data_IF_910408883985
#
_entry.id   IF_910408883985
#
_cell.length_a   1.000
_cell.length_b   1.000
_cell.length_c   1.000
_cell.angle_alpha   90.00
_cell.angle_beta   90.00
_cell.angle_gamma   90.00
#
_symmetry.space_group_name_H-M   'P 1'
#
loop_
_entity.id
_entity.type
_entity.pdbx_description
1 polymer ?
#
# COMPACT_ATOMS: atom_id res chain seq x y z
N UNK A 1 33.84 -20.95 -20.61
CA UNK A 1 32.81 -19.72 -19.79
C UNK A 1 33.27 -18.72 -20.84
N UNK A 2 31.74 -18.30 -22.06
CA UNK A 2 32.51 -17.04 -23.08
C UNK A 2 32.59 -16.37 -22.16
N UNK A 3 33.46 -15.10 -22.98
CA UNK A 3 33.92 -13.83 -22.03
C UNK A 3 32.34 -12.68 -21.86
N UNK A 4 31.54 -13.08 -22.75
CA UNK A 4 30.50 -12.28 -22.62
C UNK A 4 29.60 -13.07 -21.15
N UNK A 5 29.90 -14.46 -21.09
CA UNK A 5 29.03 -14.73 -20.03
C UNK A 5 29.53 -14.20 -18.68
N UNK A 6 31.07 -14.12 -18.63
CA UNK A 6 31.80 -14.05 -17.58
C UNK A 6 31.36 -12.52 -17.22
N UNK A 7 31.30 -11.54 -17.81
CA UNK A 7 30.84 -10.07 -17.88
C UNK A 7 29.24 -10.41 -17.53
N UNK A 8 28.26 -10.83 -17.95
CA UNK A 8 27.17 -11.18 -17.22
C UNK A 8 27.45 -11.64 -16.30
N UNK A 9 27.98 -12.70 -15.68
CA UNK A 9 28.23 -12.68 -14.03
C UNK A 9 28.51 -12.01 -13.53
N UNK A 10 28.90 -11.12 -13.39
CA UNK A 10 29.96 -10.18 -12.81
C UNK A 10 28.58 -8.95 -12.42
N UNK A 11 28.18 -8.84 -13.89
CA UNK A 11 27.03 -7.83 -13.62
C UNK A 11 26.03 -7.96 -12.77
N UNK A 12 25.58 -9.06 -13.23
CA UNK A 12 24.38 -9.85 -11.72
C UNK A 12 25.22 -9.35 -10.35
N UNK A 13 26.06 -9.86 -9.90
CA UNK A 13 26.69 -9.74 -8.69
C UNK A 13 27.01 -8.17 -8.29
N UNK A 14 27.33 -7.80 -9.34
CA UNK A 14 27.33 -5.47 -9.01
C UNK A 14 25.94 -4.97 -8.93
N UNK A 15 24.71 -5.92 -9.21
CA UNK A 15 23.16 -5.21 -9.36
C UNK A 15 23.03 -5.99 -8.09
N UNK A 16 23.21 -7.47 -7.97
CA UNK A 16 23.44 -7.97 -6.22
C UNK A 16 23.73 -7.02 -4.67
N UNK A 17 25.41 -6.35 -5.31
CA UNK A 17 25.85 -5.20 -4.62
C UNK A 17 25.53 -3.65 -4.55
N UNK A 18 24.29 -3.92 -5.80
CA UNK A 18 23.97 -2.04 -5.99
C UNK A 18 25.21 -1.16 -6.47
N UNK A 19 26.09 -1.95 -7.22
CA UNK A 19 27.51 -0.88 -7.64
C UNK A 19 26.98 -0.48 -9.03
N UNK A 20 26.33 0.31 -8.65
CA UNK A 20 25.92 1.14 -9.79
C UNK A 20 27.05 1.82 -11.40
N UNK A 21 28.11 2.15 -10.51
CA UNK A 21 29.20 2.65 -12.19
C UNK A 21 29.47 1.45 -12.75
N UNK A 22 30.04 0.11 -11.51
CA UNK A 22 30.30 -0.88 -12.15
C UNK A 22 29.51 -1.40 -13.29
N UNK A 23 27.98 -1.90 -13.03
CA UNK A 23 27.31 -2.00 -14.22
C UNK A 23 27.04 -1.37 -14.84
N UNK A 24 27.28 0.02 -14.82
CA UNK A 24 27.83 1.12 -15.88
C UNK A 24 29.30 0.11 -17.11
N UNK A 25 29.86 0.30 -16.37
CA UNK A 25 31.25 -0.07 -17.32
C UNK A 25 31.13 -1.52 -17.66
N UNK A 26 30.05 -2.61 -17.07
CA UNK A 26 30.12 -3.91 -17.68
C UNK A 26 29.23 -4.07 -18.53
N UNK A 27 28.26 -3.23 -19.05
CA UNK A 27 27.66 -3.40 -19.81
C UNK A 27 27.84 -2.49 -21.13
N UNK A 28 28.66 -1.57 -20.71
CA UNK A 28 29.76 -0.91 -22.38
C UNK A 28 30.38 -2.10 -22.42
N UNK A 29 30.77 -3.26 -21.70
CA UNK A 29 31.70 -4.36 -22.29
C UNK A 29 31.30 -5.07 -23.14
N UNK A 30 29.99 -5.06 -22.35
CA UNK A 30 29.46 -6.59 -23.28
C UNK A 30 28.32 -5.66 -24.68
N UNK A 31 28.83 -4.50 -24.47
CA UNK A 31 28.25 -4.01 -26.00
C UNK A 31 29.41 -4.04 -27.06
N UNK A 32 30.31 -4.33 -26.63
CA UNK A 32 31.53 -3.65 -26.98
C UNK A 32 31.89 -5.09 -27.86
N UNK A 33 31.57 -6.45 -27.02
CA UNK A 33 31.55 -7.77 -27.60
C UNK A 33 30.20 -8.53 -28.84
N UNK A 34 29.32 -7.44 -28.21
CA UNK A 34 28.41 -8.13 -29.19
C UNK A 34 28.39 -6.98 -31.09
N UNK A 35 29.12 -6.11 -30.43
CA UNK A 35 30.03 -5.41 -31.77
C UNK A 35 30.84 -6.65 -32.84
N UNK A 36 30.94 -7.47 -31.84
CA UNK A 36 32.36 -8.28 -32.58
C UNK A 36 31.24 -10.04 -32.81
N UNK A 37 30.58 -9.79 -31.60
CA UNK A 37 29.80 -11.01 -31.48
C UNK A 37 28.77 -11.33 -31.62
N UNK A 38 27.93 -11.42 -32.25
CA UNK A 38 26.76 -11.76 -32.58
C UNK A 38 25.72 -12.65 -31.55
N UNK A 39 26.09 -13.75 -31.35
CA UNK A 39 26.11 -14.64 -30.55
C UNK A 39 25.67 -14.36 -29.13
N UNK A 40 26.42 -13.46 -28.54
CA UNK A 40 26.13 -13.00 -26.88
C UNK A 40 24.96 -11.68 -27.01
N UNK A 41 24.21 -11.40 -28.06
CA UNK A 41 23.42 -10.54 -27.69
C UNK A 41 22.31 -10.46 -26.64
N UNK A 42 21.46 -11.88 -26.45
CA UNK A 42 20.85 -12.21 -24.86
C UNK A 42 21.46 -11.63 -24.00
N UNK A 43 22.76 -12.43 -24.11
CA UNK A 43 23.54 -11.22 -22.36
C UNK A 43 23.39 -10.41 -21.92
N UNK A 44 23.62 -9.22 -23.44
CA UNK A 44 23.84 -7.74 -23.47
C UNK A 44 22.36 -7.39 -23.27
N UNK A 45 21.36 -7.86 -23.82
CA UNK A 45 19.67 -7.45 -23.20
C UNK A 45 19.19 -8.05 -22.09
N UNK A 46 19.80 -9.11 -21.55
CA UNK A 46 19.59 -9.33 -20.08
C UNK A 46 20.05 -8.83 -18.72
N UNK A 47 21.35 -8.25 -19.05
CA UNK A 47 22.01 -7.20 -18.57
C UNK A 47 21.35 -5.88 -18.30
N UNK A 48 20.98 -5.36 -19.46
CA UNK A 48 20.02 -3.76 -19.85
C UNK A 48 18.76 -3.93 -19.03
N UNK A 49 18.07 -5.55 -18.86
CA UNK A 49 16.63 -5.70 -18.28
C UNK A 49 17.30 -5.51 -16.71
N UNK A 50 17.93 -6.54 -16.31
CA UNK A 50 18.63 -6.60 -14.68
C UNK A 50 18.79 -4.41 -14.39
N UNK A 51 19.97 -3.77 -15.13
CA UNK A 51 20.60 -2.92 -14.51
C UNK A 51 19.57 -1.54 -14.90
N UNK A 52 18.51 -1.88 -15.36
CA UNK A 52 16.95 -0.78 -15.56
C UNK A 52 16.31 -1.10 -14.31
N UNK A 53 15.84 -2.35 -13.92
CA UNK A 53 15.45 -2.97 -12.49
C UNK A 53 15.98 -2.74 -11.70
N UNK A 54 17.58 -3.15 -11.73
CA UNK A 54 18.18 -2.69 -10.23
C UNK A 54 18.56 -0.83 -9.82
N UNK A 55 18.47 -0.32 -10.62
CA UNK A 55 18.82 0.97 -10.75
C UNK A 55 17.30 1.99 -11.58
N UNK A 56 16.38 1.60 -11.28
CA UNK A 56 15.68 2.59 -11.34
C UNK A 56 15.89 4.02 -11.19
N UNK A 57 15.72 4.70 -12.16
CA UNK A 57 15.55 6.46 -12.14
C UNK A 57 17.10 6.84 -12.16
N UNK A 58 18.22 5.82 -11.82
CA UNK A 58 19.92 6.57 -11.92
C UNK A 58 20.16 6.56 -13.21
N UNK A 59 19.86 5.74 -13.91
CA UNK A 59 20.09 6.42 -15.70
C UNK A 59 19.71 7.04 -16.18
N UNK A 60 20.74 7.91 -17.02
CA UNK A 60 19.71 9.28 -17.48
C UNK A 60 18.84 9.11 -18.75
N UNK A 61 18.09 10.00 -19.29
CA UNK A 61 16.96 9.73 -20.16
C UNK A 61 17.43 9.21 -20.86
N UNK A 62 18.96 10.00 -21.37
CA UNK A 62 19.36 9.53 -23.09
C UNK A 62 19.67 8.21 -23.09
N UNK A 63 20.32 7.41 -21.88
CA UNK A 63 20.94 6.72 -21.86
C UNK A 63 19.70 5.82 -22.11
N UNK A 64 18.82 5.87 -21.18
CA UNK A 64 17.64 4.99 -21.53
C UNK A 64 16.91 4.36 -22.73
N UNK A 65 16.87 5.53 -23.40
CA UNK A 65 16.71 5.78 -24.72
C UNK A 65 17.47 4.77 -25.93
N UNK A 66 18.88 5.21 -25.85
CA UNK A 66 19.70 4.26 -26.53
C UNK A 66 19.76 2.76 -26.01
N UNK A 67 19.51 2.46 -24.49
CA UNK A 67 19.29 1.18 -24.61
C UNK A 67 18.11 0.45 -25.42
N UNK A 68 16.80 0.85 -25.12
CA UNK A 68 15.76 0.61 -25.95
C UNK A 68 16.29 0.65 -27.83
N UNK A 69 16.98 1.61 -28.06
CA UNK A 69 17.41 1.49 -29.14
C UNK A 69 17.76 0.90 -29.66
N UNK A 70 19.24 0.40 -29.15
CA UNK A 70 19.90 -0.97 -29.09
C UNK A 70 19.13 -1.99 -29.34
N UNK A 71 18.60 -2.50 -28.13
CA UNK A 71 17.63 -3.75 -28.41
C UNK A 71 16.42 -3.54 -29.60
N UNK A 72 15.94 -2.92 -29.35
CA UNK A 72 15.05 -3.17 -30.78
C UNK A 72 15.33 -3.65 -32.17
N UNK A 73 16.83 -2.62 -32.44
CA UNK A 73 17.52 -3.06 -33.33
C UNK A 73 18.32 -4.63 -33.18
N UNK A 74 18.62 -5.08 -32.09
CA UNK A 74 19.05 -6.45 -31.93
C UNK A 74 17.57 -7.09 -32.69
N UNK A 75 16.27 -6.69 -31.71
CA UNK A 75 15.05 -7.80 -32.25
C UNK A 75 14.76 -7.69 -33.80
N UNK A 76 14.95 -6.62 -34.60
CA UNK A 76 15.13 -6.25 -35.73
C UNK A 76 16.00 -6.95 -37.10
N UNK A 77 17.53 -7.43 -36.35
CA UNK A 77 18.27 -8.12 -37.25
C UNK A 77 17.74 -9.63 -36.69
N UNK A 78 16.68 -10.02 -35.77
CA UNK A 78 16.67 -10.82 -35.26
C UNK A 78 15.33 -12.00 -35.50
N UNK A 79 14.25 -11.38 -36.38
CA UNK A 79 13.15 -11.19 -36.42
C UNK A 79 12.09 -12.69 -35.57
N UNK A 80 12.90 -14.01 -35.72
CA UNK A 80 12.38 -14.67 -36.02
C UNK A 80 12.80 -15.53 -34.57
N UNK A 81 13.87 -14.66 -33.90
CA UNK A 81 13.93 -14.90 -32.25
C UNK A 81 13.22 -14.50 -31.48
N UNK A 82 12.18 -15.41 -30.63
CA UNK A 82 11.21 -15.12 -30.41
C UNK A 82 11.62 -14.45 -28.80
N UNK A 83 12.81 -14.91 -27.96
CA UNK A 83 12.78 -15.12 -26.60
C UNK A 83 14.03 -13.82 -26.92
N UNK A 84 14.47 -13.03 -27.85
CA UNK A 84 14.91 -12.00 -28.22
C UNK A 84 13.25 -10.59 -28.13
N UNK A 85 12.74 -10.87 -28.70
CA UNK A 85 11.35 -10.19 -29.09
C UNK A 85 10.61 -10.38 -27.72
N UNK A 86 10.58 -10.82 -26.58
CA UNK A 86 9.96 -11.03 -25.26
C UNK A 86 11.02 -10.06 -24.41
N UNK A 87 11.93 -10.21 -24.21
CA UNK A 87 13.25 -9.47 -23.77
C UNK A 87 13.36 -7.71 -24.39
N UNK A 88 12.86 -7.33 -25.60
CA UNK A 88 12.28 -6.26 -26.18
C UNK A 88 11.20 -5.27 -25.29
N UNK A 89 9.98 -6.83 -25.48
CA UNK A 89 8.92 -6.13 -24.30
C UNK A 89 9.55 -5.79 -22.68
N UNK A 90 10.29 -6.96 -22.17
CA UNK A 90 11.12 -6.27 -21.33
C UNK A 90 11.44 -5.47 -20.70
N UNK A 91 12.24 -4.86 -21.96
CA UNK A 91 13.10 -3.78 -21.91
C UNK A 91 12.12 -2.37 -21.63
N UNK A 92 11.18 -2.55 -23.17
CA UNK A 92 10.22 -1.45 -22.49
C UNK A 92 9.68 -0.93 -21.40
N UNK A 93 9.12 -2.01 -20.90
CA UNK A 93 8.34 -2.10 -19.38
C UNK A 93 9.41 -1.68 -18.39
N UNK A 94 10.75 -2.09 -18.54
CA UNK A 94 11.81 -2.04 -17.46
C UNK A 94 12.08 -0.29 -17.57
N UNK A 95 12.48 0.13 -18.64
CA UNK A 95 12.51 1.42 -19.23
C UNK A 95 11.28 2.35 -19.07
N UNK A 96 9.97 2.07 -19.16
CA UNK A 96 8.63 2.89 -18.19
C UNK A 96 9.18 2.76 -16.99
N UNK A 97 9.33 1.51 -16.47
CA UNK A 97 9.23 1.93 -14.80
C UNK A 97 10.67 2.86 -14.41
N UNK A 98 11.71 2.72 -15.09
CA UNK A 98 12.93 3.68 -15.04
C UNK A 98 12.14 5.26 -14.71
N UNK A 99 11.91 5.31 -16.29
CA UNK A 99 11.36 6.75 -16.09
C UNK A 99 10.28 7.04 -15.54
N UNK A 100 9.44 6.75 -15.07
CA UNK A 100 7.99 6.78 -14.24
C UNK A 100 8.47 7.33 -12.80
N UNK A 101 9.96 7.09 -12.07
CA UNK A 101 10.71 7.91 -11.35
C UNK A 101 10.94 8.98 -11.54
N UNK A 102 11.53 9.51 -12.92
CA UNK A 102 11.91 10.91 -13.34
C UNK A 102 10.62 11.74 -13.08
N UNK A 103 9.36 11.56 -13.38
CA UNK A 103 8.13 12.23 -14.06
C UNK A 103 8.45 12.99 -15.10
N UNK A 104 8.82 12.11 -16.11
CA UNK A 104 8.51 12.29 -17.35
C UNK A 104 7.60 11.64 -18.24
N UNK A 105 6.13 12.66 -17.97
CA UNK A 105 5.20 11.31 -18.66
C UNK A 105 5.30 11.53 -20.18
N UNK A 106 5.53 12.54 -21.23
CA UNK A 106 5.19 12.13 -22.29
C UNK A 106 6.32 11.06 -22.84
N UNK A 107 7.09 10.38 -22.27
CA UNK A 107 8.15 9.40 -22.47
C UNK A 107 7.39 8.38 -22.35
N UNK A 108 6.74 8.19 -20.94
CA UNK A 108 5.95 6.88 -20.52
C UNK A 108 4.99 6.84 -21.31
N UNK A 109 4.23 7.89 -21.96
CA UNK A 109 2.94 7.56 -23.57
C UNK A 109 3.80 7.17 -24.47
N UNK A 110 5.11 7.37 -24.47
CA UNK A 110 5.49 7.01 -26.04
C UNK A 110 5.98 5.68 -25.71
N UNK A 111 7.15 4.77 -24.75
CA UNK A 111 6.98 3.84 -24.48
C UNK A 111 5.81 2.94 -24.39
N UNK A 112 4.93 3.16 -23.65
CA UNK A 112 3.76 2.41 -23.49
C UNK A 112 3.09 1.91 -24.68
N UNK A 113 3.03 3.02 -25.66
CA UNK A 113 2.72 3.43 -27.47
C UNK A 113 3.47 2.50 -28.05
N UNK A 114 5.04 2.23 -28.18
CA UNK A 114 5.94 1.21 -28.76
C UNK A 114 5.36 -0.24 -28.56
N UNK A 115 5.17 0.00 -27.06
CA UNK A 115 4.83 -1.55 -26.23
C UNK A 115 3.94 -2.12 -26.56
N UNK A 116 2.75 -1.42 -27.15
CA UNK A 116 1.17 -2.06 -27.41
C UNK A 116 1.38 -1.91 -29.10
N UNK A 117 2.21 -1.07 -30.30
CA UNK A 117 2.42 -1.54 -31.51
C UNK A 117 3.41 -2.36 -31.48
N UNK A 118 4.18 -2.93 -30.51
CA UNK A 118 5.16 -4.19 -31.03
C UNK A 118 4.32 -5.59 -30.53
N UNK A 119 3.55 -5.22 -29.81
CA UNK A 119 2.71 -6.41 -29.04
C UNK A 119 1.05 -6.77 -30.40
N UNK A 120 1.26 -5.89 -30.77
CA UNK A 120 0.12 -6.24 -32.84
C UNK A 120 0.87 -7.11 -33.34
N UNK A 121 2.19 -7.32 -33.28
CA UNK A 121 2.82 -7.73 -34.61
C UNK A 121 3.29 -9.01 -33.85
N UNK A 122 2.79 -9.41 -32.60
CA UNK A 122 3.29 -10.76 -31.78
C UNK A 122 1.57 -11.13 -31.49
N UNK A 123 0.44 -11.14 -31.94
CA UNK A 123 -1.31 -11.55 -31.36
C UNK A 123 -0.81 -12.36 -29.90
N UNK A 124 -0.47 -13.41 -31.27
CA UNK A 124 -0.73 -14.94 -29.94
C UNK A 124 0.43 -14.66 -28.98
N UNK A 125 1.02 -14.00 -28.74
CA UNK A 125 2.43 -14.19 -27.31
C UNK A 125 1.97 -13.59 -26.42
N UNK A 126 1.79 -14.33 -25.55
CA UNK A 126 1.01 -14.03 -24.25
C UNK A 126 2.25 -13.08 -23.23
N UNK A 127 3.13 -13.69 -23.50
CA UNK A 127 4.37 -13.22 -22.64
C UNK A 127 4.63 -12.02 -22.37
N UNK A 128 4.58 -11.36 -24.40
CA UNK A 128 4.38 -9.83 -24.71
C UNK A 128 3.66 -9.23 -23.82
N UNK A 129 2.09 -9.62 -24.26
CA UNK A 129 0.65 -9.37 -23.84
C UNK A 129 0.84 -9.10 -21.74
N UNK A 130 1.47 -10.22 -21.12
CA UNK A 130 1.97 -9.91 -19.74
C UNK A 130 2.58 -8.47 -19.47
N UNK A 131 3.79 -8.48 -20.28
CA UNK A 131 4.32 -7.14 -20.17
C UNK A 131 3.86 -5.84 -20.56
N UNK A 132 3.11 -6.18 -21.31
CA UNK A 132 2.55 -5.09 -21.81
C UNK A 132 0.92 -4.64 -20.75
N UNK A 133 0.68 -5.87 -20.37
CA UNK A 133 -0.49 -5.95 -18.76
C UNK A 133 -0.05 -4.97 -17.38
N UNK A 134 1.48 -4.99 -17.54
CA UNK A 134 2.25 -5.10 -15.85
C UNK A 134 2.32 -3.64 -16.54
N UNK A 135 2.59 -3.17 -17.61
CA UNK A 135 3.38 -1.73 -17.80
C UNK A 135 2.12 -0.70 -18.12
N UNK A 136 0.98 -0.78 -18.45
CA UNK A 136 0.02 -0.36 -18.39
C UNK A 136 -1.10 0.03 -17.21
N UNK A 137 -0.62 -1.17 -16.25
CA UNK A 137 -1.20 -0.77 -14.61
C UNK A 137 0.04 0.30 -14.21
N UNK A 138 1.65 0.08 -14.11
CA UNK A 138 2.49 1.44 -13.95
C UNK A 138 1.86 2.81 -14.98
N UNK A 139 1.55 2.68 -15.99
CA UNK A 139 0.82 4.06 -16.53
C UNK A 139 -0.37 4.09 -15.63
N UNK A 140 -1.29 3.70 -15.45
CA UNK A 140 -2.25 3.41 -14.40
C UNK A 140 -2.07 4.26 -13.01
N UNK A 141 -1.29 3.41 -12.18
CA UNK A 141 -0.93 4.14 -11.32
C UNK A 141 -0.21 5.51 -10.68
N UNK A 142 0.51 5.61 -12.30
CA UNK A 142 1.11 6.99 -12.01
C UNK A 142 0.12 8.03 -12.66
N UNK A 143 -1.16 8.11 -13.35
CA UNK A 143 -2.25 8.60 -13.18
C UNK A 143 -3.11 8.69 -12.18
N UNK A 144 -3.36 7.50 -11.89
CA UNK A 144 -4.36 8.11 -10.29
C UNK A 144 -3.56 8.46 -9.38
N UNK A 145 -2.26 8.95 -9.30
CA UNK A 145 -1.21 9.59 -8.16
C UNK A 145 -1.40 11.43 -8.98
N UNK A 146 -1.44 11.16 -9.80
CA UNK A 146 -1.16 12.84 -10.49
C UNK A 146 -3.22 13.68 -10.64
N UNK A 147 -3.75 12.72 -10.47
CA UNK A 147 -5.10 13.04 -10.60
C UNK A 147 -5.88 13.18 -12.24
N UNK A 148 -4.78 12.31 -12.89
CA UNK A 148 -5.50 12.37 -14.73
C UNK A 148 -6.57 11.12 -14.59
N UNK A 149 -6.91 11.29 -14.44
CA UNK A 149 -8.21 10.14 -14.44
C UNK A 149 -8.51 9.50 -15.44
N UNK A 150 -8.67 10.65 -16.72
CA UNK A 150 -9.49 10.35 -18.09
C UNK A 150 -8.49 9.39 -18.66
N UNK A 151 -6.57 10.01 -18.40
CA UNK A 151 -5.77 8.55 -19.03
C UNK A 151 -5.94 7.14 -18.32
N UNK A 152 -5.51 7.09 -17.24
CA UNK A 152 -6.28 6.10 -16.23
C UNK A 152 -7.38 5.47 -17.20
N UNK A 153 -8.69 6.20 -17.08
CA UNK A 153 -9.92 5.01 -17.86
C UNK A 153 -9.39 4.66 -19.02
N UNK A 154 -8.56 5.55 -19.87
CA UNK A 154 -8.42 5.24 -21.55
C UNK A 154 -7.47 4.17 -21.22
N UNK A 155 -6.10 4.03 -20.44
CA UNK A 155 -5.48 2.53 -20.18
C UNK A 155 -6.27 1.45 -19.98
N UNK A 156 -6.98 1.81 -18.96
CA UNK A 156 -7.83 0.78 -17.86
C UNK A 156 -8.77 -0.03 -19.29
N UNK A 157 -8.89 1.11 -20.11
CA UNK A 157 -9.74 0.19 -21.19
C UNK A 157 -9.11 -0.47 -22.52
N UNK A 158 -8.12 -0.35 -22.37
CA UNK A 158 -7.42 -1.00 -23.34
C UNK A 158 -7.04 -2.12 -22.44
N UNK A 159 -6.36 -2.45 -21.26
CA UNK A 159 -6.42 -3.30 -20.27
C UNK A 159 -7.59 -4.69 -20.69
N UNK A 160 -8.82 -3.85 -20.34
CA UNK A 160 -9.97 -4.95 -20.49
C UNK A 160 -9.68 -5.56 -22.08
N UNK A 161 -9.12 -4.64 -22.73
CA UNK A 161 -9.15 -5.39 -24.43
C UNK A 161 -7.99 -6.52 -24.14
N UNK A 162 -6.82 -6.11 -23.17
CA UNK A 162 -6.25 -7.33 -23.20
C UNK A 162 -6.64 -8.74 -22.69
N UNK A 163 -7.26 -8.32 -21.32
CA UNK A 163 -7.69 -9.54 -20.36
C UNK A 163 -9.25 -10.17 -21.35
N UNK A 164 -9.69 -9.74 -22.00
CA UNK A 164 -10.64 -10.68 -23.13
C UNK A 164 -9.97 -11.16 -23.93
N UNK A 165 -8.51 -10.86 -24.46
CA UNK A 165 -8.12 -11.82 -25.51
C UNK A 165 -7.52 -13.03 -24.70
N UNK A 166 -7.30 -12.65 -23.46
CA UNK A 166 -6.15 -13.91 -22.60
C UNK A 166 -7.41 -14.14 -21.62
N UNK A 167 -8.02 -14.52 -21.67
CA UNK A 167 -9.23 -14.91 -20.60
C UNK A 167 -8.68 -15.78 -19.20
N UNK A 168 -7.90 -17.30 -19.63
CA UNK A 168 -7.28 -17.71 -18.80
C UNK A 168 -5.54 -17.47 -18.28
N UNK A 169 -5.06 -16.00 -18.91
CA UNK A 169 -3.78 -16.10 -18.19
C UNK A 169 -4.10 -15.25 -17.34
N UNK A 170 -3.85 -15.15 -15.58
CA UNK A 170 -4.10 -15.25 -14.73
C UNK A 170 -3.23 -14.10 -14.34
N UNK A 171 -1.65 -13.70 -15.08
CA UNK A 171 -0.80 -12.43 -14.82
C UNK A 171 -1.64 -11.23 -15.62
N UNK A 172 -2.66 -11.62 -16.47
CA UNK A 172 -3.45 -10.06 -17.23
C UNK A 172 -4.46 -9.78 -16.70
N UNK A 173 -5.37 -11.00 -16.13
CA UNK A 173 -6.57 -11.15 -15.06
C UNK A 173 -6.15 -10.15 -13.88
N UNK A 174 -4.98 -10.68 -13.73
CA UNK A 174 -4.33 -9.81 -11.98
C UNK A 174 -3.93 -8.41 -12.28
N UNK A 175 -3.79 -8.26 -13.64
CA UNK A 175 -3.34 -6.85 -13.71
C UNK A 175 -5.20 -5.89 -13.95
N UNK A 176 -6.05 -6.46 -14.70
CA UNK A 176 -7.11 -5.78 -14.79
C UNK A 176 -7.75 -6.11 -13.30
N UNK A 177 -7.87 -6.55 -12.00
CA UNK A 177 -8.54 -5.89 -11.10
C UNK A 177 -7.98 -5.07 -10.57
N UNK A 178 -6.34 -5.03 -10.61
CA UNK A 178 -5.57 -3.60 -9.78
C UNK A 178 -5.93 -2.15 -10.73
N UNK A 179 -6.36 -2.62 -11.87
CA UNK A 179 -6.99 -1.19 -12.74
C UNK A 179 -8.32 -1.25 -12.07
N UNK A 180 -9.40 -1.96 -12.03
CA UNK A 180 -10.76 -1.83 -11.74
C UNK A 180 -10.97 -1.07 -9.96
N UNK A 181 -9.80 -1.97 -9.31
CA UNK A 181 -9.46 -1.00 -7.90
C UNK A 181 -9.02 0.51 -8.29
N UNK A 182 -8.28 1.03 -9.46
CA UNK A 182 -7.62 1.94 -9.30
C UNK A 182 -8.89 3.11 -9.91
N UNK A 183 -9.79 2.13 -10.34
CA UNK A 183 -10.50 3.13 -11.03
C UNK A 183 -11.57 3.46 -9.98
N UNK A 184 -12.24 2.38 -9.19
CA UNK A 184 -13.03 2.79 -8.02
C UNK A 184 -12.63 3.81 -7.23
N UNK A 185 -11.11 3.69 -6.79
CA UNK A 185 -10.28 5.07 -6.16
C UNK A 185 -10.20 6.39 -7.14
N UNK A 186 -10.84 6.57 -8.71
CA UNK A 186 -10.70 7.23 -8.96
C UNK A 186 -11.34 8.28 -9.13
N UNK A 187 -12.91 7.61 -8.41
CA UNK A 187 -14.35 7.85 -8.53
C UNK A 187 -14.42 9.83 -7.80
N UNK A 188 -14.33 10.41 -8.43
CA UNK A 188 -14.22 11.54 -7.39
C UNK A 188 -15.39 12.44 -6.88
N UNK A 189 -16.67 12.29 -7.60
CA UNK A 189 -17.80 12.52 -6.88
C UNK A 189 -18.51 10.58 -6.94
N UNK A 190 -18.72 10.78 -5.46
CA UNK A 190 -19.78 9.41 -5.09
C UNK A 190 -21.32 8.83 -5.97
N UNK A 191 -20.60 8.30 -6.61
CA UNK A 191 -21.34 7.47 -7.88
C UNK A 191 -21.08 5.76 -7.46
N UNK A 192 -21.95 5.85 -6.40
CA UNK A 192 -22.81 3.99 -5.94
C UNK A 192 -22.95 2.99 -7.35
N UNK A 193 -22.98 4.12 -8.45
CA UNK A 193 -23.89 3.22 -9.59
C UNK A 193 -23.06 2.50 -10.68
N UNK A 194 -21.84 3.68 -10.91
CA UNK A 194 -20.22 3.48 -11.35
C UNK A 194 -19.98 2.36 -10.16
N UNK A 195 -19.34 2.68 -8.97
CA UNK A 195 -18.67 1.46 -7.48
C UNK A 195 -18.95 0.04 -8.04
N UNK A 196 -20.55 0.29 -8.46
CA UNK A 196 -21.29 -1.16 -7.75
C UNK A 196 -21.25 -1.99 -9.52
N UNK A 197 -21.03 -1.43 -10.46
CA UNK A 197 -20.57 -1.97 -11.45
C UNK A 197 -18.93 -2.28 -11.55
N UNK A 198 -18.06 -1.55 -11.29
CA UNK A 198 -16.74 -2.20 -10.75
C UNK A 198 -16.59 -3.02 -10.11
N UNK A 199 -16.98 -3.49 -8.79
CA UNK A 199 -17.20 -4.14 -7.95
C UNK A 199 -17.96 -5.66 -8.28
N UNK A 200 -19.00 -5.70 -9.29
CA UNK A 200 -19.69 -6.68 -9.93
C UNK A 200 -18.87 -7.15 -10.96
N UNK A 201 -17.88 -6.25 -11.63
CA UNK A 201 -16.56 -6.63 -12.74
C UNK A 201 -15.47 -7.64 -12.14
N UNK A 202 -15.59 -6.66 -10.71
CA UNK A 202 -13.96 -7.68 -10.39
C UNK A 202 -14.82 -8.88 -9.19
N UNK A 203 -15.89 -8.88 -8.66
CA UNK A 203 -16.48 -9.92 -8.07
C UNK A 203 -16.46 -11.03 -9.26
N UNK A 204 -17.16 -10.97 -10.54
CA UNK A 204 -17.05 -11.92 -11.79
C UNK A 204 -15.06 -12.52 -11.85
N UNK A 205 -14.89 -12.04 -11.88
CA UNK A 205 -13.28 -11.80 -12.18
C UNK A 205 -12.67 -13.09 -11.59
N UNK A 206 -13.01 -12.73 -10.03
CA UNK A 206 -12.82 -13.55 -9.04
C UNK A 206 -13.36 -14.70 -8.61
N UNK A 207 -14.99 -14.57 -8.60
CA UNK A 207 -15.54 -15.90 -8.70
C UNK A 207 -14.91 -17.02 -9.69
N UNK A 208 -14.60 -16.65 -10.77
CA UNK A 208 -14.94 -17.26 -12.04
C UNK A 208 -13.01 -18.21 -11.75
N UNK A 209 -12.10 -17.78 -10.83
CA UNK A 209 -10.90 -18.14 -10.16
C UNK A 209 -10.75 -18.47 -8.86
N UNK A 210 -11.64 -18.70 -8.18
CA UNK A 210 -11.71 -18.89 -6.60
C UNK A 210 -10.52 -19.55 -5.82
N UNK A 211 -9.22 -19.63 -6.72
CA UNK A 211 -7.75 -20.35 -5.57
C UNK A 211 -6.95 -19.60 -6.53
N UNK A 212 -7.29 -18.30 -7.21
CA UNK A 212 -6.57 -17.08 -7.31
C UNK A 212 -6.22 -16.41 -6.25
N UNK A 213 -5.00 -16.56 -5.17
CA UNK A 213 -5.25 -15.59 -4.26
C UNK A 213 -5.01 -14.34 -4.53
N UNK A 214 -4.49 -13.52 -5.35
CA UNK A 214 -3.97 -12.29 -5.66
C UNK A 214 -5.34 -11.48 -6.12
N UNK A 215 -6.10 -12.59 -6.90
CA UNK A 215 -7.72 -11.96 -7.54
C UNK A 215 -8.52 -12.27 -6.20
N UNK A 216 -8.47 -13.06 -5.22
CA UNK A 216 -9.67 -12.82 -4.30
C UNK A 216 -8.79 -11.61 -3.12
N UNK A 217 -7.75 -11.33 -3.25
CA UNK A 217 -7.15 -10.13 -2.48
C UNK A 217 -7.85 -8.86 -3.30
N UNK A 218 -7.28 -8.44 -4.10
CA UNK A 218 -8.15 -7.14 -5.25
C UNK A 218 -9.38 -7.40 -4.86
N UNK A 219 -10.34 -8.08 -5.34
CA UNK A 219 -11.79 -8.34 -4.65
C UNK A 219 -11.82 -7.95 -2.97
N UNK A 220 -11.52 -8.35 -2.50
CA UNK A 220 -11.72 -7.71 -0.44
C UNK A 220 -11.11 -6.08 -0.94
N UNK A 221 -10.22 -5.74 -1.66
CA UNK A 221 -8.89 -4.04 -1.67
C UNK A 221 -10.24 -3.44 -2.26
N UNK A 222 -11.12 -4.01 -3.60
CA UNK A 222 -11.91 -3.29 -4.06
C UNK A 222 -13.14 -3.23 -3.49
N UNK A 223 -13.58 -3.48 -2.27
CA UNK A 223 -14.97 -3.18 -1.47
C UNK A 223 -14.38 -1.94 -0.20
N UNK A 224 -12.62 -2.40 0.11
CA UNK A 224 -12.44 -1.33 1.26
C UNK A 224 -12.04 -0.14 0.68
N UNK A 225 -11.51 -0.14 -0.90
CA UNK A 225 -11.98 1.04 -1.63
C UNK A 225 -12.93 1.91 -2.07
N UNK A 226 -14.12 0.73 -1.63
CA UNK A 226 -15.63 1.84 -1.84
C UNK A 226 -15.41 2.23 -0.89
N UNK A 227 -15.46 1.49 0.47
CA UNK A 227 -15.96 1.76 1.65
C UNK A 227 -14.81 3.74 2.13
N UNK A 228 -13.83 3.58 1.47
CA UNK A 228 -13.00 5.03 1.92
C UNK A 228 -13.50 6.01 1.26
N UNK A 229 -14.75 5.69 -0.09
CA UNK A 229 -15.74 6.61 -0.21
C UNK A 229 -16.83 7.08 0.08
N UNK A 230 -17.26 5.98 1.45
CA UNK A 230 -18.91 5.99 1.97
C UNK A 230 -19.01 6.82 3.06
N UNK A 231 -18.35 8.05 3.28
CA UNK A 231 -18.93 9.16 4.91
C UNK A 231 -19.68 9.57 4.48
N UNK A 232 -20.54 9.33 3.44
CA UNK A 232 -21.64 9.96 3.77
C UNK A 232 -22.98 9.11 3.87
N UNK A 233 -23.02 7.24 3.51
CA UNK A 233 -23.77 6.50 3.10
C UNK A 233 -23.59 5.25 3.89
N UNK A 234 -24.08 4.78 5.17
CA UNK A 234 -24.14 3.41 6.10
C UNK A 234 -24.61 2.84 5.68
N UNK A 235 -25.86 2.31 4.62
CA UNK A 235 -26.10 1.41 3.62
C UNK A 235 -24.86 0.58 3.18
N UNK A 236 -24.12 1.26 2.44
CA UNK A 236 -23.17 1.00 1.60
C UNK A 236 -21.80 0.05 2.02
N UNK A 237 -21.31 1.37 3.10
CA UNK A 237 -20.38 0.76 3.88
C UNK A 237 -20.76 -0.44 4.45
N UNK A 238 -21.87 -0.83 4.86
CA UNK A 238 -22.83 -1.74 6.19
C UNK A 238 -22.48 -3.45 5.42
N UNK A 239 -23.29 -2.70 3.68
CA UNK A 239 -22.98 -4.34 2.85
C UNK A 239 -21.63 -4.59 1.98
N UNK A 240 -20.72 -3.64 2.03
CA UNK A 240 -19.14 -3.77 1.78
C UNK A 240 -18.51 -4.18 2.60
N UNK A 241 -18.45 -4.46 3.69
CA UNK A 241 -18.12 -4.86 4.88
C UNK A 241 -18.72 -5.91 5.15
N UNK A 242 -19.98 -6.68 4.77
CA UNK A 242 -20.15 -7.85 4.91
C UNK A 242 -19.83 -9.10 3.25
N UNK A 243 -19.38 -8.23 2.52
CA UNK A 243 -19.18 -8.80 1.48
C UNK A 243 -17.53 -9.25 1.70
N UNK A 244 -16.92 -8.63 2.08
CA UNK A 244 -15.69 -8.50 3.01
C UNK A 244 -15.52 -9.90 3.49
N UNK A 245 -16.36 -9.77 4.57
CA UNK A 245 -16.29 -10.93 5.77
C UNK A 245 -16.65 -12.05 5.41
N UNK A 246 -17.52 -12.45 4.14
CA UNK A 246 -17.56 -13.60 3.05
C UNK A 246 -16.41 -13.58 2.77
N UNK A 247 -15.51 -13.02 2.27
CA UNK A 247 -14.48 -13.47 1.34
C UNK A 247 -13.37 -13.74 2.30
N UNK A 248 -12.84 -12.88 3.14
CA UNK A 248 -11.81 -12.76 4.02
C UNK A 248 -12.06 -13.43 6.01
N UNK A 249 -13.14 -13.81 5.98
CA UNK A 249 -13.36 -13.84 7.25
C UNK A 249 -12.89 -15.44 7.95
N UNK A 250 -13.12 -16.28 7.50
CA UNK A 250 -12.28 -17.75 7.75
C UNK A 250 -10.58 -17.89 7.28
N UNK A 251 -10.36 -16.73 6.22
CA UNK A 251 -9.05 -16.71 5.81
C UNK A 251 -7.89 -16.15 6.57
N UNK A 252 -6.95 -17.38 7.32
CA UNK A 252 -6.07 -16.81 8.42
C UNK A 252 -4.62 -16.00 7.95
N UNK A 253 -4.88 -15.55 6.74
CA UNK A 253 -3.50 -15.17 5.84
C UNK A 253 -3.63 -14.06 5.64
N UNK A 254 -2.51 -13.52 6.04
CA UNK A 254 -2.46 -12.00 7.08
C UNK A 254 -2.84 -10.58 6.55
N UNK A 255 -2.41 -11.03 4.76
CA UNK A 255 -2.84 -10.01 3.66
C UNK A 255 -4.58 -9.52 4.01
N UNK A 256 -5.19 -10.72 3.80
CA UNK A 256 -6.88 -10.79 3.81
C UNK A 256 -6.99 -10.24 5.25
N UNK A 257 -6.47 -10.67 6.65
CA UNK A 257 -6.82 -9.93 8.02
C UNK A 257 -6.52 -8.75 7.66
N UNK A 258 -5.46 -7.87 7.35
CA UNK A 258 -5.00 -5.87 7.30
C UNK A 258 -6.49 -5.57 6.31
N UNK A 259 -6.72 -6.18 5.19
CA UNK A 259 -7.42 -5.66 4.59
C UNK A 259 -9.19 -5.85 5.18
N UNK A 260 -9.07 -6.31 5.80
CA UNK A 260 -10.69 -6.89 6.51
C UNK A 260 -10.22 -5.82 8.02
N UNK A 261 -9.45 -5.50 8.50
CA UNK A 261 -9.31 -4.24 9.33
C UNK A 261 -9.51 -3.51 9.27
N UNK A 262 -8.72 -3.27 7.68
CA UNK A 262 -9.36 -1.59 6.87
C UNK A 262 -10.34 -1.24 6.91
N UNK A 263 -11.09 -2.62 6.52
CA UNK A 263 -12.75 -2.49 6.64
C UNK A 263 -13.41 -2.06 7.55
N UNK A 264 -13.06 -3.30 9.07
CA UNK A 264 -13.92 -2.56 10.05
C UNK A 264 -13.35 -1.22 10.45
N UNK A 265 -11.98 -0.64 10.09
CA UNK A 265 -12.03 0.98 10.72
C UNK A 265 -13.05 1.58 9.97
N UNK A 266 -13.16 1.63 8.60
CA UNK A 266 -14.10 2.65 7.66
C UNK A 266 -15.49 2.16 7.85
N UNK A 267 -15.75 1.29 8.33
CA UNK A 267 -17.07 0.65 9.34
C UNK A 267 -17.23 1.12 10.36
N UNK A 268 -16.77 1.35 11.17
CA UNK A 268 -16.75 2.01 12.78
C UNK A 268 -16.54 3.82 12.75
N UNK A 269 -15.93 4.05 11.47
CA UNK A 269 -16.42 5.68 11.10
C UNK A 269 -17.57 6.18 10.99
N UNK A 270 -18.20 5.02 9.54
CA UNK A 270 -19.30 5.68 8.97
C UNK A 270 -20.82 4.88 10.12
N UNK A 271 -20.47 3.59 10.22
CA UNK A 271 -21.63 3.52 11.66
C UNK A 271 -21.10 3.59 12.61
N UNK A 272 -20.25 4.14 13.93
CA UNK A 272 -20.32 4.12 14.61
C UNK A 272 -20.91 4.63 15.67
N UNK A 273 -21.19 6.05 15.19
CA UNK A 273 -21.81 6.60 15.82
C UNK A 273 -23.26 6.72 16.58
N UNK A 274 -24.41 5.32 16.30
CA UNK A 274 -25.12 4.48 17.20
C UNK A 274 -24.17 3.34 18.19
N UNK A 275 -24.01 3.84 18.78
CA UNK A 275 -23.48 3.02 20.35
C UNK A 275 -23.65 1.35 19.92
N UNK A 276 -24.60 1.19 19.88
CA UNK A 276 -24.63 -0.49 19.89
C UNK A 276 -24.11 -1.34 18.17
N UNK A 277 -24.36 -0.40 17.54
CA UNK A 277 -23.36 -0.61 15.95
C UNK A 277 -22.13 -0.71 16.32
N UNK A 278 -21.47 0.30 16.98
CA UNK A 278 -20.10 0.24 17.61
C UNK A 278 -19.73 -0.56 18.07
N UNK A 279 -20.15 -1.41 19.26
CA UNK A 279 -19.92 -2.55 20.04
C UNK A 279 -20.04 -3.63 19.80
N UNK A 280 -21.13 -3.69 18.71
CA UNK A 280 -20.68 -5.11 17.70
C UNK A 280 -19.82 -4.90 16.66
N UNK A 281 -19.41 -3.78 16.00
CA UNK A 281 -18.59 -4.09 15.10
C UNK A 281 -16.93 -4.29 15.87
N UNK A 282 -16.65 -3.08 17.12
CA UNK A 282 -15.73 -3.55 18.20
C UNK A 282 -15.35 -4.81 18.21
N UNK A 283 -16.54 -5.23 18.70
CA UNK A 283 -16.41 -7.33 19.03
C UNK A 283 -16.18 -7.62 17.96
N UNK A 284 -16.57 -7.48 16.91
CA UNK A 284 -15.87 -8.72 16.31
C UNK A 284 -14.90 -8.14 15.35
N UNK A 285 -14.59 -7.19 15.85
CA UNK A 285 -12.65 -6.72 14.88
C UNK A 285 -12.21 -7.39 16.06
N UNK A 286 -12.32 -7.43 17.50
CA UNK A 286 -11.46 -7.89 18.56
C UNK A 286 -11.17 -9.44 17.94
N UNK A 287 -12.20 -9.86 17.74
CA UNK A 287 -12.64 -11.22 17.54
C UNK A 287 -11.74 -11.59 16.14
N UNK A 288 -11.46 -10.81 15.46
CA UNK A 288 -10.87 -11.11 14.14
C UNK A 288 -9.01 -10.19 15.07
N UNK A 289 -8.57 -9.75 15.81
CA UNK A 289 -7.60 -9.88 16.34
C UNK A 289 -7.19 -10.98 17.22
N UNK A 290 -7.95 -11.49 18.34
CA UNK A 290 -7.43 -12.57 18.96
C UNK A 290 -7.15 -13.75 18.08
N UNK A 291 -7.93 -13.76 16.88
CA UNK A 291 -7.91 -15.29 15.83
C UNK A 291 -6.61 -15.17 14.80
N UNK A 292 -5.71 -13.65 15.45
CA UNK A 292 -4.93 -13.49 14.18
C UNK A 292 -3.37 -14.34 14.98
N UNK A 293 -2.54 -14.41 14.08
CA UNK A 293 -0.90 -14.04 14.18
C UNK A 293 -0.30 -12.82 14.73
N UNK A 294 0.35 -12.79 15.65
CA UNK A 294 0.83 -10.75 15.86
C UNK A 294 1.55 -10.23 14.60
N UNK A 295 0.90 -9.62 14.39
CA UNK A 295 1.41 -8.71 13.00
C UNK A 295 1.15 -6.80 13.34
N UNK A 296 2.57 -6.49 13.36
CA UNK A 296 2.63 -5.00 13.68
C UNK A 296 2.05 -3.80 12.66
N UNK A 297 1.84 -4.61 11.38
CA UNK A 297 0.75 -3.68 10.47
C UNK A 297 -0.65 -3.47 10.87
N UNK A 298 -1.07 -4.95 10.83
CA UNK A 298 -2.44 -5.05 11.53
C UNK A 298 -3.13 -4.59 12.96
N UNK A 299 -1.82 -4.95 13.93
CA UNK A 299 -1.93 -3.59 15.11
C UNK A 299 -2.18 -2.56 15.22
N UNK A 300 -1.36 -2.04 14.07
CA UNK A 300 -1.29 -0.54 13.70
C UNK A 300 -2.90 0.22 13.16
N UNK A 301 -3.63 -1.00 12.30
CA UNK A 301 -4.91 -0.80 12.22
C UNK A 301 -5.57 -0.80 13.45
N UNK A 302 -5.42 -1.68 13.99
CA UNK A 302 -6.27 -1.61 15.70
C UNK A 302 -6.16 -0.80 15.89
N UNK A 303 -5.06 -0.33 16.72
CA UNK A 303 -4.99 0.70 17.45
C UNK A 303 -5.33 1.93 16.85
N UNK A 304 -5.15 2.58 15.31
CA UNK A 304 -5.73 3.43 14.98
C UNK A 304 -7.65 3.32 14.86
N UNK A 305 -7.76 2.03 14.87
CA UNK A 305 -9.26 1.92 14.75
C UNK A 305 -9.90 2.31 16.50
N UNK A 306 -9.07 1.89 17.61
CA UNK A 306 -9.67 2.08 18.54
C UNK A 306 -9.55 3.59 18.67
N UNK A 307 -8.21 4.49 18.72
CA UNK A 307 -8.52 5.85 18.69
C UNK A 307 -9.72 6.72 18.00
N UNK A 308 -9.97 5.98 16.75
CA UNK A 308 -11.19 6.26 15.83
C UNK A 308 -12.88 5.99 16.74
N UNK A 309 -12.50 4.74 17.55
CA UNK A 309 -13.51 4.31 18.53
C UNK A 309 -13.66 5.29 19.40
N UNK A 310 -11.97 5.89 20.41
CA UNK A 310 -12.57 6.84 21.14
C UNK A 310 -13.32 7.86 20.95
N UNK A 311 -12.98 8.61 19.42
CA UNK A 311 -13.43 9.70 18.59
C UNK A 311 -14.82 9.92 19.30
N UNK A 312 -15.35 8.99 18.71
CA UNK A 312 -17.00 8.40 18.68
C UNK A 312 -17.84 8.31 19.95
N UNK A 313 -17.35 7.43 20.85
CA UNK A 313 -17.57 7.15 22.35
C UNK A 313 -17.34 8.29 23.24
N UNK A 314 -16.60 9.49 23.33
CA UNK A 314 -15.44 10.22 23.94
C UNK A 314 -16.07 9.59 25.43
N UNK A 315 -16.55 10.29 26.24
CA UNK A 315 -16.84 10.16 27.55
C UNK A 315 -17.73 9.63 28.11
N UNK A 316 -19.27 9.53 27.04
CA UNK A 316 -20.62 9.18 27.15
C UNK A 316 -20.36 8.23 28.41
N UNK A 317 -19.90 7.28 28.21
CA UNK A 317 -19.67 5.94 28.84
C UNK A 317 -18.01 6.02 29.50
N UNK A 318 -17.72 6.42 30.54
CA UNK A 318 -16.18 6.57 30.82
C UNK A 318 -15.52 4.88 30.92
N UNK A 319 -16.40 4.13 31.85
CA UNK A 319 -15.81 2.78 31.75
C UNK A 319 -15.59 1.87 30.81
N UNK A 320 -16.04 2.37 29.53
CA UNK A 320 -16.57 1.68 27.74
C UNK A 320 -14.75 2.55 27.45
N UNK A 321 -14.64 3.80 27.60
CA UNK A 321 -13.33 4.68 27.40
C UNK A 321 -12.43 4.50 28.05
N UNK A 322 -12.27 3.91 28.86
CA UNK A 322 -11.37 3.09 29.86
C UNK A 322 -10.11 1.85 29.37
N UNK A 323 -11.82 1.27 28.99
CA UNK A 323 -11.38 -0.44 28.51
C UNK A 323 -10.50 0.13 26.87
N UNK A 324 -11.00 0.68 26.43
CA UNK A 324 -10.47 0.98 25.13
C UNK A 324 -8.78 1.49 24.94
N UNK A 325 -9.14 2.18 26.16
CA UNK A 325 -7.21 2.81 26.22
C UNK A 325 -6.52 1.89 27.20
N UNK A 326 -7.22 0.91 27.79
CA UNK A 326 -6.66 -0.26 28.30
C UNK A 326 -5.75 -1.05 27.17
N UNK A 327 -6.67 -1.32 26.37
CA UNK A 327 -6.39 -1.76 25.36
C UNK A 327 -5.24 -1.55 24.21
N UNK A 328 -5.15 -0.46 23.81
CA UNK A 328 -4.43 0.49 23.49
C UNK A 328 -2.84 0.58 23.88
N UNK A 329 -3.03 0.91 25.62
CA UNK A 329 -1.93 0.13 26.35
C UNK A 329 -1.20 -0.90 26.13
N UNK A 330 -2.20 -1.99 26.13
CA UNK A 330 -1.52 -3.29 25.85
C UNK A 330 -0.62 -3.47 24.55
N UNK A 331 -1.57 -2.94 23.51
CA UNK A 331 -1.04 -2.91 22.43
C UNK A 331 0.24 -2.39 22.17
N UNK A 332 0.97 -1.26 23.31
CA UNK A 332 1.90 -0.06 23.15
C UNK A 332 2.79 -0.71 24.04
N UNK A 333 2.68 -2.11 25.12
CA UNK A 333 3.33 -3.42 25.70
C UNK A 333 3.58 -3.95 25.32
N UNK A 334 3.13 -5.06 24.05
CA UNK A 334 3.39 -5.79 23.41
C UNK A 334 4.28 -5.41 22.00
N UNK A 335 3.66 -4.02 21.96
CA UNK A 335 4.89 -3.48 20.38
C UNK A 335 5.18 -1.80 20.77
N UNK A 336 6.74 -1.82 21.51
CA UNK A 336 6.87 -0.62 22.18
C UNK A 336 7.69 0.33 21.17
N UNK A 337 8.20 -0.14 20.26
CA UNK A 337 9.05 0.21 18.91
C UNK A 337 7.93 0.65 18.30
N UNK A 338 6.59 0.07 17.82
CA UNK A 338 5.74 0.89 17.04
C UNK A 338 4.89 2.58 17.09
N UNK A 339 6.03 3.18 16.92
CA UNK A 339 5.55 4.29 16.94
C UNK A 339 4.35 5.23 16.27
N UNK A 340 3.56 3.63 15.22
CA UNK A 340 2.13 4.45 15.15
C UNK A 340 1.24 4.17 16.34
N UNK A 341 1.44 2.48 16.98
CA UNK A 341 0.87 2.61 18.25
C UNK A 341 0.79 3.60 19.09
N UNK A 342 2.31 3.80 19.41
CA UNK A 342 2.41 5.07 20.55
C UNK A 342 1.88 6.36 19.90
N UNK A 343 1.94 6.82 19.10
CA UNK A 343 0.97 7.98 18.69
C UNK A 343 -0.69 8.27 18.92
N UNK A 344 -0.83 6.49 18.19
CA UNK A 344 -2.65 6.71 18.56
C UNK A 344 -2.99 6.47 20.23
N UNK A 345 -1.90 6.42 20.83
CA UNK A 345 -2.26 5.67 22.26
C UNK A 345 -1.91 7.88 23.13
N UNK A 346 -1.42 8.34 22.68
CA UNK A 346 -1.11 9.69 23.09
C UNK A 346 -2.50 10.61 22.60
N UNK A 347 -2.65 10.50 21.32
CA UNK A 347 -3.79 11.08 20.63
C UNK A 347 -4.70 10.94 21.63
N UNK A 348 -5.03 9.75 21.59
CA UNK A 348 -6.33 9.37 22.83
C UNK A 348 -6.41 9.86 24.17
N UNK A 349 -5.11 9.98 24.86
CA UNK A 349 -5.09 10.67 26.12
C UNK A 349 -4.91 11.61 26.02
N UNK A 350 -4.61 12.68 25.10
CA UNK A 350 -5.43 14.05 24.47
C UNK A 350 -6.63 14.01 24.67
N UNK A 351 -6.84 13.73 23.84
CA UNK A 351 -8.66 13.86 23.02
C UNK A 351 -9.67 13.49 24.52
N UNK A 352 -9.19 12.62 25.51
CA UNK A 352 -10.18 11.82 26.39
C UNK A 352 -9.62 12.90 27.69
N UNK A 353 -8.52 13.40 27.57
CA UNK A 353 -8.32 14.31 29.17
C UNK A 353 -8.97 15.42 28.67
N UNK A 354 -8.78 16.13 27.37
CA UNK A 354 -9.44 17.18 27.21
C UNK A 354 -10.67 17.17 27.57
N UNK A 355 -11.82 16.14 26.55
CA UNK A 355 -13.25 16.33 27.31
C UNK A 355 -13.68 15.46 29.02
N UNK A 356 -12.30 15.37 29.21
CA UNK A 356 -12.74 15.04 31.01
C UNK A 356 -12.76 16.24 31.68
N UNK A 357 -11.76 17.20 31.03
CA UNK A 357 -11.48 18.60 31.91
C UNK A 357 -12.04 19.42 31.69
N UNK A 358 -13.35 19.39 30.19
CA UNK A 358 -14.52 20.64 29.98
C UNK A 358 -15.12 20.02 31.22
N UNK A 359 -15.27 18.50 31.21
CA UNK A 359 -16.72 18.14 31.81
C UNK A 359 -16.34 17.93 33.30
N UNK A 360 -15.47 18.89 33.99
CA UNK A 360 -14.72 19.39 35.08
C UNK A 360 -14.57 17.39 36.23
N UNK A 361 -14.52 16.63 35.09
CA UNK A 361 -13.96 15.34 35.87
C UNK A 361 -12.73 14.88 36.45
N UNK A 362 -12.55 15.93 37.66
CA UNK A 362 -10.92 15.50 38.20
C UNK A 362 -10.22 14.77 38.51
N UNK A 363 -10.98 14.13 39.11
CA UNK A 363 -10.50 12.36 39.41
C UNK A 363 -9.88 11.76 38.49
N UNK A 364 -10.61 11.68 37.21
CA UNK A 364 -10.42 10.77 35.80
C UNK A 364 -9.46 11.42 35.44
N UNK A 365 -9.11 12.84 35.47
CA UNK A 365 -8.16 13.24 34.95
C UNK A 365 -7.03 13.15 35.34
N UNK A 366 -6.94 13.47 36.66
CA UNK A 366 -5.62 12.55 37.64
C UNK A 366 -5.13 11.57 37.41
N UNK A 367 -6.40 10.12 36.92
CA UNK A 367 -6.09 9.32 36.82
C UNK A 367 -5.39 8.97 35.26
N UNK A 368 -5.77 9.57 34.36
CA UNK A 368 -5.17 9.42 33.32
C UNK A 368 -3.73 10.27 32.88
N UNK A 369 -3.22 11.01 33.93
CA UNK A 369 -2.32 11.83 33.62
C UNK A 369 -1.42 10.96 34.40
N UNK A 370 -1.83 9.79 35.56
CA UNK A 370 -0.01 9.19 35.73
C UNK A 370 0.01 8.32 34.52
N UNK A 371 -0.97 7.64 33.78
CA UNK A 371 -0.73 6.78 32.81
C UNK A 371 0.15 7.59 31.64
N UNK A 372 -0.07 9.03 31.25
CA UNK A 372 1.02 9.72 30.82
C UNK A 372 2.59 9.91 31.24
N UNK A 373 2.44 10.01 32.76
CA UNK A 373 4.04 10.35 33.45
C UNK A 373 4.42 9.24 32.94
N UNK A 374 4.13 7.39 32.64
CA UNK A 374 4.63 6.80 32.98
C UNK A 374 5.18 6.92 31.57
N UNK A 375 4.62 7.10 30.36
CA UNK A 375 5.20 7.31 29.06
C UNK A 375 6.40 8.15 28.96
N UNK A 376 6.31 8.99 29.71
CA UNK A 376 7.51 10.16 30.08
C UNK A 376 8.99 9.02 30.28
N UNK A 377 8.47 8.64 31.43
CA UNK A 377 9.48 7.51 32.02
C UNK A 377 10.52 6.99 30.87
N UNK A 378 9.17 6.16 30.10
CA UNK A 378 9.46 4.95 29.11
C UNK A 378 10.01 5.49 27.88
N UNK A 379 10.43 6.63 27.94
CA UNK A 379 10.10 7.45 26.40
C UNK A 379 11.01 8.80 26.41
N UNK A 380 11.44 9.09 27.65
CA UNK A 380 12.31 10.51 27.64
C UNK A 380 12.34 11.41 26.49
N UNK A 381 12.93 10.59 25.71
CA UNK A 381 13.72 11.79 24.71
C UNK A 381 12.92 11.51 23.35
N UNK A 382 11.45 11.15 23.53
CA UNK A 382 10.66 10.74 22.20
C UNK A 382 10.30 12.12 22.30
N UNK A 383 10.15 13.13 20.87
CA UNK A 383 9.67 14.18 20.74
C UNK A 383 8.14 14.39 20.30
N UNK A 384 7.12 13.18 20.61
CA UNK A 384 6.10 13.31 20.62
C UNK A 384 5.48 13.53 21.41
N UNK A 385 6.06 12.63 22.38
CA UNK A 385 5.80 12.38 23.76
C UNK A 385 6.02 13.54 24.82
N UNK A 386 7.25 14.67 24.23
CA UNK A 386 7.88 15.74 25.04
C UNK A 386 6.24 16.74 24.56
N UNK A 387 6.12 16.70 23.16
CA UNK A 387 5.21 17.50 23.01
C UNK A 387 3.91 17.56 23.21
N UNK A 388 3.44 16.27 23.53
CA UNK A 388 2.08 15.85 24.42
C UNK A 388 1.74 16.56 25.38
N UNK A 389 2.97 16.24 26.15
CA UNK A 389 3.07 16.20 27.66
C UNK A 389 3.18 18.19 27.58
N UNK A 390 3.47 18.45 26.82
CA UNK A 390 3.54 20.12 26.73
C UNK A 390 2.46 20.67 26.59
N UNK A 391 1.35 19.84 25.51
CA UNK A 391 -0.21 20.29 25.14
C UNK A 391 -0.73 19.97 26.52
N UNK A 392 -1.01 19.08 27.21
CA UNK A 392 -1.63 18.29 28.28
C UNK A 392 -1.43 19.27 29.60
N UNK A 393 0.18 20.26 29.74
CA UNK A 393 0.10 20.57 30.93
C UNK A 393 -0.68 22.19 30.81
N UNK A 394 -0.41 22.50 29.36
CA UNK A 394 -1.11 23.97 28.91
C UNK A 394 -2.95 23.73 28.92
N UNK A 395 -3.35 22.51 28.92
CA UNK A 395 -5.09 22.23 28.83
C UNK A 395 -5.58 22.20 30.25
N UNK A 396 -4.47 21.88 31.49
CA UNK A 396 -4.88 21.92 32.33
C UNK A 396 -5.00 22.95 33.05
N UNK A 397 -3.32 23.62 32.85
CA UNK A 397 -3.37 25.40 33.48
C UNK A 397 -4.63 26.09 32.52
N UNK A 398 -5.08 26.02 31.62
CA UNK A 398 -6.22 26.75 31.27
C UNK A 398 -7.36 26.35 31.92
N UNK A 399 -7.57 25.32 32.16
CA UNK A 399 -8.67 24.81 33.10
C UNK A 399 -9.02 25.21 34.52
N UNK A 400 -7.66 25.69 34.94
CA UNK A 400 -8.04 25.86 36.16
C UNK A 400 -7.10 24.55 36.91
N UNK A 401 -6.93 23.30 36.41
CA UNK A 401 -6.04 22.18 37.55
C UNK A 401 -5.10 22.29 37.87
N UNK A 402 -4.75 22.59 39.16
CA UNK A 402 -3.84 22.72 39.96
C UNK A 402 -3.33 21.58 40.20
N UNK A 403 -1.51 21.32 39.65
CA UNK A 403 -0.73 20.28 39.74
C UNK A 403 -0.90 19.70 41.24
N UNK A 404 -1.67 18.63 41.64
CA UNK A 404 -1.63 18.22 43.19
C UNK A 404 0.06 17.98 43.62
N UNK A 405 0.22 18.84 44.09
CA UNK A 405 1.52 18.87 44.91
C UNK A 405 1.70 17.30 45.86
N UNK A 406 2.47 16.37 45.21
CA UNK A 406 2.52 15.03 45.71
C UNK A 406 2.86 15.38 47.46
N UNK A 407 1.35 14.91 47.58
CA UNK A 407 1.88 15.26 49.51
C UNK A 407 2.88 13.81 49.42
N UNK A 408 4.17 13.98 49.98
CA UNK A 408 5.00 13.02 50.33
C UNK A 408 4.03 12.37 51.58
N UNK A 409 3.69 11.28 51.52
CA UNK A 409 3.38 10.60 52.87
C UNK A 409 4.86 10.36 53.64
N UNK A 410 4.99 11.04 54.37
CA UNK A 410 6.48 11.25 55.40
C UNK A 410 6.18 9.89 55.87
N UNK A 411 7.49 8.92 55.63
CA UNK A 411 7.48 7.87 56.58
C UNK A 411 8.06 8.48 58.36
N UNK A 412 6.40 8.77 58.87
CA UNK A 412 7.11 8.88 59.96
C UNK A 412 7.06 7.48 60.53
N UNK A 413 8.42 6.66 60.57
CA UNK A 413 8.67 5.90 61.62
C UNK A 413 10.04 5.76 61.07
N UNK A 414 11.68 6.34 61.38
CA UNK A 414 12.52 6.18 61.78
C UNK A 414 13.06 7.39 60.98
#
# INVERSE_FOLDING_TARGET
MSEAAEIYTALEEACVKKQFNTVEELLKKLAEIIAEEKTSQELYVKGIIKALTTFKGKFPVSKIRSFIENVEQIVKENPTHEELAISYAKTLRSSLIAIKTKGQPYLMREIITDLENFAKNYPENVTIYEELSMASNEIINYWKKRGDYKALQEQSKKLREFAKKFPENETIQLQLSKSIVAEIGSIRKLDIGKIDKLLLEIQNLSESRPTNKGLQLEWVHAYRTAMDRSEEKPKDAKRWLESMKKIAGDKKDIAFRIELAKGYKNAIIVLGAKSEELKKLLAEFNALIDNTTPNVELYTVYAQTLLEALKIIGITNYQHTKEILGRLRKLLDDFPEAKPILNAYLESLVGIIGLLSNEKKGEEVYELLKSFEDLQQRFPKDKTVQLVYQQLTDILRMLGFKKQKRKNVRPEYL
#
